data_IF_995516849891
#
_entry.id   IF_995516849891
#
_cell.length_a   1.000
_cell.length_b   1.000
_cell.length_c   1.000
_cell.angle_alpha   90.00
_cell.angle_beta   90.00
_cell.angle_gamma   90.00
#
_symmetry.space_group_name_H-M   'P 1'
#
loop_
_entity.id
_entity.type
_entity.pdbx_description
1 polymer ?
#
# COMPACT_ATOMS: atom_id res chain seq x y z
N UNK A 1 19.08 5.68 0.13
CA UNK A 1 18.20 6.84 0.40
C UNK A 1 18.47 7.42 -1.10
N UNK A 2 17.42 7.82 -1.86
CA UNK A 2 17.40 8.56 -2.80
C UNK A 2 16.01 9.51 -3.21
N UNK A 3 16.95 10.92 -4.09
CA UNK A 3 16.22 11.79 -4.24
C UNK A 3 14.78 11.24 -4.37
N UNK A 4 13.35 11.63 -3.76
CA UNK A 4 12.17 11.40 -4.75
C UNK A 4 12.22 12.29 -5.81
N UNK A 5 11.20 11.54 -6.93
CA UNK A 5 10.73 13.17 -7.74
C UNK A 5 9.71 13.78 -7.20
N UNK A 6 9.36 15.07 -7.23
CA UNK A 6 8.48 16.02 -7.14
C UNK A 6 7.15 15.63 -7.21
N UNK A 7 6.48 15.66 -6.09
CA UNK A 7 5.00 14.99 -6.21
C UNK A 7 4.34 16.19 -6.76
N UNK A 8 3.49 15.48 -8.01
CA UNK A 8 2.54 16.35 -9.26
C UNK A 8 1.44 16.04 -8.49
N UNK A 9 0.55 16.38 -7.91
CA UNK A 9 -0.97 16.50 -8.00
C UNK A 9 -2.03 16.01 -9.30
N UNK A 10 -1.58 17.14 -10.26
CA UNK A 10 -2.14 17.49 -11.48
C UNK A 10 -1.66 16.17 -12.25
N UNK A 11 -0.42 15.51 -12.20
CA UNK A 11 0.07 14.32 -13.15
C UNK A 11 -0.99 13.24 -12.54
N UNK A 12 -1.34 13.09 -11.25
CA UNK A 12 -2.48 11.96 -10.89
C UNK A 12 -3.60 11.86 -11.64
N UNK A 13 -4.13 12.44 -12.70
CA UNK A 13 -5.51 11.84 -13.03
C UNK A 13 -5.17 11.06 -13.34
N UNK A 14 -6.79 10.13 -13.06
CA UNK A 14 -7.16 8.81 -13.33
C UNK A 14 -7.19 8.80 -14.32
N UNK A 15 -6.30 7.69 -15.41
CA UNK A 15 -6.99 6.94 -16.86
C UNK A 15 -8.67 6.92 -17.20
N UNK A 16 -9.13 7.25 -17.83
CA UNK A 16 -10.20 7.56 -18.43
C UNK A 16 -10.90 6.25 -17.98
N UNK A 17 -10.19 4.75 -18.37
CA UNK A 17 -10.82 3.29 -17.54
C UNK A 17 -10.54 2.89 -15.71
N UNK A 18 -9.96 4.34 -15.52
CA UNK A 18 -9.92 3.71 -14.14
C UNK A 18 -11.14 4.31 -13.22
N UNK A 19 -11.13 2.71 -12.38
CA UNK A 19 -12.05 2.50 -11.52
C UNK A 19 -11.63 3.77 -10.16
N UNK A 20 -12.18 4.51 -9.67
CA UNK A 20 -11.80 5.77 -8.59
C UNK A 20 -12.18 5.21 -7.90
N UNK A 21 -11.59 4.40 -6.56
CA UNK A 21 -11.71 4.22 -5.36
C UNK A 21 -11.98 5.07 -4.57
N UNK A 22 -11.62 6.42 -4.67
CA UNK A 22 -11.48 7.58 -3.48
C UNK A 22 -10.77 8.58 -4.51
N UNK A 23 -11.70 9.84 -4.26
CA UNK A 23 -11.72 11.35 -5.19
C UNK A 23 -11.54 12.18 -4.61
N UNK A 24 -11.09 12.03 -2.72
CA UNK A 24 -11.65 13.45 -1.77
C UNK A 24 -12.83 13.56 -1.54
N UNK A 25 -14.22 12.66 -1.47
CA UNK A 25 -15.16 13.44 -1.34
C UNK A 25 -15.87 12.16 -1.26
N UNK A 26 -17.07 12.97 -0.06
CA UNK A 26 -18.13 12.04 0.51
C UNK A 26 -18.89 10.69 -0.39
N UNK A 27 -18.85 11.07 -1.36
CA UNK A 27 -19.00 10.14 -2.14
C UNK A 27 -18.75 8.87 -2.44
N UNK A 28 -17.45 9.11 -2.60
CA UNK A 28 -16.42 7.93 -2.67
C UNK A 28 -16.01 7.67 -1.52
N UNK A 29 -16.12 7.84 -0.81
CA UNK A 29 -15.99 7.23 0.63
C UNK A 29 -16.86 5.66 0.73
N UNK A 30 -18.19 6.05 0.25
CA UNK A 30 -19.22 4.84 0.20
C UNK A 30 -18.83 3.53 -0.55
N UNK A 31 -17.52 3.63 -1.13
CA UNK A 31 -17.19 2.62 -1.67
C UNK A 31 -16.13 1.47 -0.76
N UNK A 32 -16.26 2.20 0.41
CA UNK A 32 -14.98 1.90 1.89
C UNK A 32 -15.93 1.05 2.75
N UNK A 33 -15.57 0.07 3.88
CA UNK A 33 -15.77 -0.38 5.02
C UNK A 33 -14.78 -0.45 5.93
N UNK A 34 -15.25 -1.00 7.13
CA UNK A 34 -14.36 -1.63 8.13
C UNK A 34 -14.38 -3.38 7.74
N UNK A 35 -13.29 -3.64 7.97
CA UNK A 35 -12.57 -5.10 7.49
C UNK A 35 -14.30 -6.09 8.25
N UNK A 36 -14.46 -5.70 8.92
CA UNK A 36 -15.98 -6.41 9.46
C UNK A 36 -17.46 -6.28 8.92
N UNK A 37 -17.23 -5.33 7.79
CA UNK A 37 -17.93 -5.31 6.93
C UNK A 37 -18.89 -4.05 7.21
N UNK A 38 -18.64 -3.52 8.28
CA UNK A 38 -19.74 -2.24 9.40
C UNK A 38 -18.83 -0.83 8.43
N UNK A 39 -19.17 0.07 9.47
CA UNK A 39 -19.38 1.02 8.71
C UNK A 39 -17.55 1.59 9.37
N UNK A 40 -16.85 2.11 8.18
CA UNK A 40 -15.85 2.55 8.78
C UNK A 40 -14.92 3.84 9.79
N UNK A 41 -14.32 3.88 10.81
CA UNK A 41 -14.30 4.99 11.65
C UNK A 41 -12.86 5.80 10.95
N UNK A 42 -12.07 5.61 9.83
CA UNK A 42 -11.44 6.48 9.55
C UNK A 42 -12.21 7.89 8.87
N UNK A 43 -11.24 9.21 9.18
CA UNK A 43 -11.92 9.96 9.05
C UNK A 43 -11.71 10.87 7.43
N UNK A 44 -12.70 11.44 7.01
CA UNK A 44 -12.65 12.46 5.69
C UNK A 44 -12.04 13.64 6.32
N UNK A 45 -10.75 14.31 6.19
CA UNK A 45 -10.08 15.64 6.39
C UNK A 45 -9.57 16.00 5.14
N UNK A 46 -9.79 17.13 4.88
CA UNK A 46 -8.98 18.05 3.34
C UNK A 46 -8.72 17.56 2.49
N UNK A 47 -9.80 16.35 2.37
CA UNK A 47 -9.88 15.58 1.42
C UNK A 47 -9.23 14.64 1.24
N UNK A 48 -8.71 13.74 2.53
CA UNK A 48 -8.19 12.25 2.40
C UNK A 48 -9.01 11.51 3.17
N UNK A 49 -8.56 10.26 3.44
CA UNK A 49 -8.92 9.64 4.43
C UNK A 49 -8.02 9.47 5.85
N UNK A 50 -8.04 10.12 6.75
CA UNK A 50 -7.23 9.86 8.20
C UNK A 50 -7.50 8.70 9.37
N UNK A 51 -6.60 8.05 9.33
CA UNK A 51 -6.62 6.85 9.75
C UNK A 51 -7.02 6.93 11.65
N UNK A 52 -7.77 6.39 11.99
CA UNK A 52 -7.48 7.18 13.94
C UNK A 52 -6.95 5.64 14.23
N UNK A 53 -7.10 6.21 15.78
CA UNK A 53 -6.23 4.86 16.66
C UNK A 53 -7.52 4.28 17.06
N UNK A 54 -7.26 2.85 17.20
CA UNK A 54 -8.83 1.59 17.45
C UNK A 54 -9.08 1.56 16.04
N UNK A 55 -9.15 2.46 15.00
CA UNK A 55 -10.19 2.31 14.02
C UNK A 55 -10.04 1.59 12.88
N UNK A 56 -9.40 0.39 13.22
CA UNK A 56 -9.02 -1.05 12.09
C UNK A 56 -8.81 -0.65 10.99
N UNK A 57 -8.64 -1.87 10.19
CA UNK A 57 -8.65 -1.78 9.12
C UNK A 57 -9.66 -1.06 7.70
N UNK A 58 -9.41 -0.07 6.75
CA UNK A 58 -10.32 0.18 5.82
C UNK A 58 -10.17 -0.53 4.58
N UNK A 59 -11.06 -1.32 4.12
CA UNK A 59 -10.74 -2.26 2.97
C UNK A 59 -12.49 -1.44 1.85
N UNK A 60 -11.77 -2.08 0.75
CA UNK A 60 -12.78 -1.37 -0.83
C UNK A 60 -14.08 -2.75 -0.61
N UNK A 61 -15.55 -2.10 -0.86
CA UNK A 61 -16.33 -3.16 -0.76
C UNK A 61 -16.24 -3.78 -2.27
N UNK A 62 -15.75 -3.31 -3.41
CA UNK A 62 -15.02 -4.33 -4.21
C UNK A 62 -14.14 -4.86 -4.32
N UNK A 63 -14.11 -6.22 -4.76
CA UNK A 63 -13.16 -7.00 -4.86
C UNK A 63 -12.41 -6.90 -6.30
N UNK A 64 -11.24 -7.32 -5.58
CA UNK A 64 -10.03 -6.84 -6.81
C UNK A 64 -8.97 -8.36 -6.98
N UNK A 65 -8.83 -8.93 -8.29
CA UNK A 65 -7.57 -9.74 -8.34
C UNK A 65 -6.66 -9.29 -8.92
N UNK A 66 -6.05 -9.66 -9.79
CA UNK A 66 -5.06 -8.78 -10.62
C UNK A 66 -4.98 -7.37 -11.04
N UNK A 67 -4.37 -6.30 -10.56
CA UNK A 67 -4.68 -4.92 -10.81
C UNK A 67 -3.45 -4.21 -11.13
N UNK A 68 -3.74 -2.85 -11.72
CA UNK A 68 -3.02 -1.65 -11.49
C UNK A 68 -3.22 -1.08 -10.36
N UNK A 69 -3.03 -0.37 -9.61
CA UNK A 69 -3.47 0.28 -8.32
C UNK A 69 -2.37 1.69 -7.71
N UNK A 70 -2.97 2.79 -7.88
CA UNK A 70 -2.30 4.00 -7.52
C UNK A 70 -2.86 4.67 -6.45
N UNK A 71 -1.93 4.69 -5.28
CA UNK A 71 -2.00 4.86 -3.82
C UNK A 71 -1.39 6.62 -3.65
N UNK A 72 -2.07 7.15 -2.99
CA UNK A 72 -1.33 8.64 -2.76
C UNK A 72 -1.54 8.75 -1.00
N UNK A 73 -0.13 8.12 -0.25
CA UNK A 73 -0.28 8.53 1.36
C UNK A 73 0.39 9.70 1.71
N UNK A 74 0.12 9.83 3.15
CA UNK A 74 1.40 10.80 3.90
C UNK A 74 0.94 9.90 5.05
N UNK A 75 2.74 10.48 6.05
CA UNK A 75 2.52 9.69 7.14
C UNK A 75 2.29 10.61 8.24
N UNK A 76 2.67 10.90 9.30
CA UNK A 76 1.60 12.15 10.31
C UNK A 76 3.13 13.21 10.75
N UNK A 77 2.21 14.12 9.97
CA UNK A 77 3.84 15.41 10.25
C UNK A 77 4.39 14.75 11.14
N UNK A 78 3.77 15.51 12.17
CA UNK A 78 5.00 14.93 13.26
C UNK A 78 5.37 13.71 13.79
N UNK A 79 6.41 13.09 13.29
CA UNK A 79 7.09 11.81 13.67
C UNK A 79 7.11 11.66 15.20
N UNK A 80 6.44 10.49 15.38
CA UNK A 80 6.42 10.29 17.06
C UNK A 80 7.06 8.30 16.92
N UNK A 81 8.32 8.45 17.56
CA UNK A 81 8.08 6.72 18.04
C UNK A 81 9.51 6.96 17.19
N UNK A 82 9.96 5.33 16.79
CA UNK A 82 11.01 5.03 16.13
C UNK A 82 10.91 3.77 15.49
N UNK A 83 11.42 3.29 14.60
CA UNK A 83 11.51 2.13 13.77
C UNK A 83 9.95 1.90 13.39
N UNK A 84 9.59 0.40 13.55
CA UNK A 84 7.96 -0.04 13.07
C UNK A 84 7.14 1.07 13.88
N UNK A 85 7.31 1.35 15.48
CA UNK A 85 6.21 2.55 16.00
C UNK A 85 6.37 4.01 14.63
N UNK A 86 6.55 4.38 13.97
CA UNK A 86 6.66 5.68 13.26
C UNK A 86 5.64 5.62 12.43
N UNK A 87 4.47 6.15 11.99
CA UNK A 87 4.08 6.22 10.96
C UNK A 87 3.41 5.18 10.41
N UNK A 88 3.36 3.75 10.96
CA UNK A 88 3.17 2.19 10.36
C UNK A 88 1.58 2.22 9.95
N UNK A 89 1.36 1.77 8.72
CA UNK A 89 0.24 1.09 8.16
C UNK A 89 0.60 0.71 6.69
N UNK A 90 -0.31 -0.02 6.07
CA UNK A 90 0.17 -0.91 4.69
C UNK A 90 -1.00 -0.61 3.82
N UNK A 91 -0.31 -1.20 2.36
CA UNK A 91 -1.78 -1.50 1.71
C UNK A 91 -1.71 -2.52 1.12
N UNK A 92 -2.63 -3.47 1.23
CA UNK A 92 -3.06 -4.62 1.17
C UNK A 92 -3.76 -5.16 -0.43
N UNK A 93 -3.19 -6.12 -1.04
CA UNK A 93 -3.60 -6.83 -2.19
C UNK A 93 -4.11 -8.03 -1.61
N UNK A 94 -5.41 -8.12 -2.27
CA UNK A 94 -6.06 -9.37 -1.64
C UNK A 94 -6.79 -9.49 -0.09
N UNK A 95 -6.17 -8.85 1.08
CA UNK A 95 -5.82 -8.57 2.33
C UNK A 95 -4.74 -9.81 2.69
N UNK A 96 -3.95 -10.50 1.73
CA UNK A 96 -2.81 -10.84 2.18
C UNK A 96 -1.54 -10.64 1.63
N UNK A 97 -1.17 -9.65 0.69
CA UNK A 97 0.01 -9.23 0.10
C UNK A 97 0.08 -7.37 0.53
N UNK A 98 1.09 -7.78 1.30
CA UNK A 98 1.23 -5.83 1.91
C UNK A 98 2.70 -5.43 1.51
N UNK A 99 2.16 -3.84 0.48
CA UNK A 99 2.99 -3.15 0.81
C UNK A 99 3.13 -2.06 1.51
N UNK A 100 4.49 -2.27 2.54
CA UNK A 100 4.66 -1.62 3.85
C UNK A 100 4.34 -0.16 3.45
N UNK A 101 3.44 0.72 4.73
CA UNK A 101 3.77 1.81 4.49
C UNK A 101 4.32 2.57 6.27
N UNK A 102 5.59 3.00 5.92
CA UNK A 102 6.06 3.83 7.30
C UNK A 102 6.46 4.70 7.15
N UNK A 103 7.17 5.63 8.22
CA UNK A 103 7.70 6.54 8.09
C UNK A 103 9.44 6.24 8.05
N UNK A 104 10.01 5.76 7.05
CA UNK A 104 11.35 5.56 6.58
C UNK A 104 12.22 6.85 6.30
N UNK A 105 11.77 7.72 6.29
CA UNK A 105 12.53 9.11 6.40
C UNK A 105 13.42 9.30 7.75
N UNK A 106 14.94 9.08 7.67
CA UNK A 106 15.67 9.19 8.51
C UNK A 106 15.71 8.17 9.74
N UNK A 107 14.68 6.83 9.50
CA UNK A 107 13.91 6.18 10.47
C UNK A 107 14.83 4.63 10.19
N UNK A 108 15.57 4.36 11.44
CA UNK A 108 15.91 2.73 10.95
C UNK A 108 15.26 1.92 11.28
N UNK A 109 15.06 0.87 10.76
CA UNK A 109 14.41 -0.47 10.58
C UNK A 109 14.79 -1.57 10.04
N UNK A 110 14.46 -2.60 10.15
CA UNK A 110 14.60 -4.40 9.17
C UNK A 110 14.37 -3.82 8.15
N UNK A 111 15.42 -3.92 6.76
CA UNK A 111 14.74 -3.88 5.25
C UNK A 111 13.59 -4.24 4.97
N UNK A 112 13.29 -5.62 5.50
CA UNK A 112 12.27 -5.97 4.56
C UNK A 112 10.83 -5.60 5.33
N UNK A 113 11.13 -4.56 6.44
CA UNK A 113 9.99 -3.68 6.97
C UNK A 113 10.09 -2.33 6.88
N UNK A 114 10.48 -1.74 6.13
CA UNK A 114 10.96 -0.89 5.74
C UNK A 114 9.53 0.16 4.33
N UNK A 115 9.52 1.27 4.54
CA UNK A 115 8.46 1.44 3.00
C UNK A 115 8.40 0.91 2.25
N UNK A 116 7.56 0.50 1.75
CA UNK A 116 7.50 0.13 0.23
C UNK A 116 7.78 -1.77 0.11
N UNK A 117 8.43 -1.87 1.62
CA UNK A 117 8.50 -3.82 1.89
C UNK A 117 7.49 -4.07 1.19
N UNK A 118 7.80 -5.09 0.43
CA UNK A 118 6.73 -6.12 1.06
C UNK A 118 7.22 -7.37 2.01
N UNK A 119 6.26 -6.85 3.31
CA UNK A 119 6.35 -7.06 4.44
C UNK A 119 7.12 -8.30 4.48
N UNK A 120 8.25 -8.53 5.18
CA UNK A 120 8.60 -9.42 5.73
C UNK A 120 8.84 -10.97 4.18
N UNK A 121 8.83 -10.38 3.37
CA UNK A 121 9.25 -11.23 2.12
C UNK A 121 11.12 -10.34 1.22
N UNK A 122 10.45 -9.56 1.26
CA UNK A 122 11.26 -8.75 0.17
C UNK A 122 11.60 -7.04 0.68
N UNK A 123 13.05 -6.92 0.95
CA UNK A 123 13.25 -5.28 1.54
C UNK A 123 12.89 -4.47 -0.52
N UNK A 124 12.66 -3.11 -0.36
CA UNK A 124 12.50 -2.28 -1.02
C UNK A 124 14.28 -1.92 -2.21
N UNK A 125 14.24 -1.95 -3.25
CA UNK A 125 15.85 -1.82 -4.22
C UNK A 125 16.24 -0.57 -3.62
N UNK A 126 15.44 0.33 -3.25
CA UNK A 126 15.64 1.73 -2.68
C UNK A 126 14.76 2.40 -1.91
N UNK A 127 15.30 3.19 -0.95
CA UNK A 127 14.80 3.75 0.17
C UNK A 127 13.85 5.34 -0.50
N UNK A 128 12.73 5.14 -1.04
CA UNK A 128 12.43 6.58 -2.16
C UNK A 128 11.30 7.45 -0.60
N UNK A 129 11.25 6.90 0.36
CA UNK A 129 10.19 7.65 0.95
C UNK A 129 11.24 9.12 1.49
N UNK A 130 9.76 10.44 0.83
CA UNK A 130 9.82 11.91 1.52
C UNK A 130 9.66 11.53 2.82
N UNK A 131 9.67 12.87 3.63
CA UNK A 131 9.75 13.45 5.09
C UNK A 131 8.43 13.23 5.18
N UNK A 132 8.33 12.86 6.96
CA UNK A 132 6.68 13.19 7.92
C UNK A 132 5.97 14.16 7.24
N UNK A 133 4.43 14.00 6.95
CA UNK A 133 3.47 14.91 6.60
C UNK A 133 3.64 15.17 5.21
N UNK A 134 4.62 14.54 4.24
CA UNK A 134 4.84 14.99 2.78
C UNK A 134 3.75 13.58 1.98
N UNK A 135 3.38 14.11 1.19
CA UNK A 135 2.44 12.86 0.17
C UNK A 135 3.41 12.56 -0.86
N UNK A 136 3.16 11.15 -0.68
CA UNK A 136 4.08 9.71 -1.41
C UNK A 136 2.84 8.93 -2.43
N UNK A 137 3.59 8.52 -3.18
CA UNK A 137 2.75 7.93 -4.22
C UNK A 137 3.37 6.33 -4.17
N UNK A 138 2.13 5.34 -4.50
CA UNK A 138 2.84 3.66 -4.70
C UNK A 138 2.01 3.77 -6.21
N UNK A 139 2.61 3.56 -6.99
CA UNK A 139 2.22 2.76 -9.01
C UNK A 139 2.89 1.19 -8.24
N UNK A 140 1.57 0.52 -7.79
CA UNK A 140 1.49 -1.13 -8.33
C UNK A 140 0.89 -1.93 -8.82
N UNK A 141 1.61 -2.92 -9.76
CA UNK A 141 1.11 -3.92 -10.76
C UNK A 141 0.83 -5.09 -9.60
N UNK A 142 -0.17 -5.91 -9.35
CA UNK A 142 0.10 -7.12 -9.03
C UNK A 142 -0.85 -8.21 -9.82
N UNK A 143 0.18 -9.10 -10.12
CA UNK A 143 -0.69 -10.37 -10.59
C UNK A 143 -0.83 -11.21 -9.64
N UNK A 144 -2.49 -11.34 -9.24
CA UNK A 144 -2.47 -12.34 -8.36
C UNK A 144 -1.89 -14.39 -8.36
N UNK A 145 -1.57 -14.64 -7.47
CA UNK A 145 -1.39 -16.25 -8.05
C UNK A 145 -2.43 -16.82 -8.30
N UNK A 146 -2.13 -18.23 -9.07
CA UNK A 146 -2.89 -19.14 -9.75
C UNK A 146 -2.96 -20.60 -9.57
N UNK A 147 -3.81 -21.13 -9.06
CA UNK A 147 -4.19 -22.51 -8.55
C UNK A 147 -4.30 -23.60 -9.56
N UNK A 148 -3.95 -24.31 -9.74
CA UNK A 148 -5.14 -25.54 -10.08
C UNK A 148 -6.06 -26.01 -9.50
N UNK A 149 -6.77 -27.55 -10.24
CA UNK A 149 -7.75 -27.87 -9.32
C UNK A 149 -7.65 -28.93 -8.18
N UNK A 150 -6.00 -28.78 -7.72
CA UNK A 150 -5.60 -29.80 -6.45
C UNK A 150 -5.05 -28.51 -5.62
N UNK A 151 -5.54 -26.98 -5.52
CA UNK A 151 -4.83 -26.25 -4.96
C UNK A 151 -3.62 -25.88 -5.00
N UNK A 152 -2.76 -26.54 -5.91
CA UNK A 152 -1.39 -26.11 -6.36
C UNK A 152 -1.04 -25.30 -6.64
N UNK A 153 -0.08 -23.95 -6.59
CA UNK A 153 0.34 -22.97 -6.78
C UNK A 153 0.93 -22.99 -8.19
N UNK A 154 0.34 -22.68 -9.77
CA UNK A 154 0.89 -22.74 -10.91
C UNK A 154 1.36 -21.58 -10.89
N UNK A 155 0.99 -20.11 -10.55
CA UNK A 155 1.82 -19.43 -10.80
C UNK A 155 1.65 -18.22 -9.33
N UNK A 156 3.15 -18.00 -8.89
CA UNK A 156 3.23 -17.10 -7.95
C UNK A 156 2.61 -15.69 -7.72
N UNK A 157 2.36 -14.95 -6.87
CA UNK A 157 1.90 -13.61 -6.81
C UNK A 157 3.29 -13.07 -7.35
N UNK A 158 2.79 -12.08 -8.28
CA UNK A 158 4.13 -10.98 -8.50
C UNK A 158 3.89 -9.48 -8.66
N UNK A 159 4.51 -8.78 -8.59
CA UNK A 159 4.57 -7.58 -7.91
C UNK A 159 5.83 -6.45 -8.87
N UNK A 160 5.23 -5.36 -9.32
CA UNK A 160 6.10 -4.74 -9.59
C UNK A 160 5.88 -2.87 -8.96
N UNK A 161 6.53 -2.47 -8.43
CA UNK A 161 5.95 -1.31 -7.27
C UNK A 161 7.11 -0.46 -7.64
N UNK A 162 6.38 1.02 -8.15
CA UNK A 162 7.38 2.48 -7.93
C UNK A 162 6.67 3.06 -7.13
N UNK A 163 7.45 3.63 -5.79
CA UNK A 163 7.41 4.27 -4.96
C UNK A 163 8.14 5.84 -5.47
N UNK A 164 7.29 7.06 -5.41
CA UNK A 164 8.05 8.29 -5.67
C UNK A 164 8.99 8.32 -7.08
N UNK A 165 7.98 7.55 -8.01
CA UNK A 165 9.02 7.32 -9.37
C UNK A 165 10.07 6.71 -9.08
N UNK A 166 10.43 5.89 -8.10
CA UNK A 166 11.52 5.05 -8.16
C UNK A 166 11.30 3.79 -8.34
N UNK A 167 11.71 2.72 -8.95
CA UNK A 167 11.19 0.82 -9.41
C UNK A 167 11.56 0.80 -8.02
N UNK A 168 10.69 -0.01 -7.06
CA UNK A 168 11.40 -0.56 -5.96
C UNK A 168 11.24 -2.23 -5.66
N UNK A 169 10.27 -2.29 -6.74
CA UNK A 169 10.36 -3.80 -6.96
C UNK A 169 9.75 -4.22 -8.30
N UNK A 170 11.08 -5.27 -9.23
CA UNK A 170 10.49 -5.05 -10.59
C UNK A 170 10.34 -6.51 -10.77
N UNK A 171 8.65 -6.89 -10.91
CA UNK A 171 8.50 -7.69 -11.29
C UNK A 171 9.00 -9.50 -10.79
N UNK A 172 9.07 -8.87 -9.17
CA UNK A 172 9.36 -9.53 -7.97
C UNK A 172 8.48 -10.49 -7.94
N UNK A 173 8.55 -11.98 -8.12
CA UNK A 173 7.83 -13.32 -7.59
C UNK A 173 7.76 -13.35 -5.96
N UNK A 174 6.54 -13.62 -5.31
CA UNK A 174 6.75 -14.17 -4.04
C UNK A 174 6.40 -15.46 -3.91
N UNK A 175 7.30 -15.99 -2.72
CA UNK A 175 7.00 -17.60 -2.15
C UNK A 175 5.76 -17.74 -1.86
N UNK A 176 5.11 -16.68 -1.27
CA UNK A 176 3.90 -16.64 -0.02
C UNK A 176 2.85 -15.53 0.27
N UNK A 177 2.38 -15.23 0.95
CA UNK A 177 1.48 -14.02 1.24
C UNK A 177 2.72 -13.54 2.42
N UNK A 178 2.27 -12.22 2.68
CA UNK A 178 3.24 -11.27 3.26
C UNK A 178 3.09 -11.48 5.09
N UNK A 179 4.19 -11.75 5.24
CA UNK A 179 4.59 -11.54 6.93
C UNK A 179 4.56 -13.66 7.34
N UNK A 180 3.52 -13.09 7.92
CA UNK A 180 3.41 -14.30 9.11
C UNK A 180 2.17 -15.36 8.21
N UNK A 181 1.51 -14.87 7.25
CA UNK A 181 0.40 -15.65 6.76
C UNK A 181 0.67 -16.61 5.66
N UNK A 182 1.75 -17.08 5.44
CA UNK A 182 2.32 -18.51 5.16
C UNK A 182 1.82 -18.25 3.74
N UNK A 183 1.32 -19.57 3.34
CA UNK A 183 1.61 -19.94 1.78
C UNK A 183 0.50 -19.51 0.83
N UNK A 184 0.38 -18.96 -0.63
CA UNK A 184 -0.31 -18.22 -1.51
C UNK A 184 -1.81 -19.23 -0.91
N UNK A 185 -3.04 -18.31 -1.23
CA UNK A 185 -4.10 -19.25 -1.07
C UNK A 185 -5.11 -17.92 -1.71
#
# INVERSE_FOLDING_TARGET
VVKPRPYDAKAAKSPKEAIVLFDGTKKTLQNWQARNGGPTKWKLVEGALESVRGGGDLQSKKEFGSCRLHVEFATPRVAKGTGQGRGNSGVFLMGQYEVQVLDSYNNITYPDGQCGALYGRAKPLVNASRGPGEWQTYDITFNRPTFNAKGEVTRKAKFHVVHNGHIIHDNLELSGATGWRGPHS
#
